data_IF_546835243704
#
_entry.id   IF_546835243704
#
_cell.length_a   1.000
_cell.length_b   1.000
_cell.length_c   1.000
_cell.angle_alpha   90.00
_cell.angle_beta   90.00
_cell.angle_gamma   90.00
#
_symmetry.space_group_name_H-M   'P 1'
#
loop_
_entity.id
_entity.type
_entity.pdbx_description
1 polymer ?
#
# COMPACT_ATOMS: atom_id res chain seq x y z
N UNK A 1 6.27 -35.56 2.69
CA UNK A 1 7.49 -34.88 1.95
C UNK A 1 7.38 -32.96 2.24
N UNK A 2 8.04 -32.74 3.35
CA UNK A 2 7.75 -31.35 4.08
C UNK A 2 8.32 -30.08 2.78
N UNK A 3 7.01 -29.28 2.19
CA UNK A 3 7.53 -28.22 2.07
C UNK A 3 8.47 -26.99 2.85
N UNK A 4 9.32 -27.06 2.89
CA UNK A 4 9.40 -25.72 3.40
C UNK A 4 9.84 -24.50 2.43
N UNK A 5 8.60 -24.05 2.71
CA UNK A 5 8.34 -22.86 2.03
C UNK A 5 9.70 -22.06 2.47
N UNK A 6 10.74 -21.67 1.77
CA UNK A 6 11.61 -20.59 1.96
C UNK A 6 10.81 -19.03 2.14
N UNK A 7 10.65 -18.77 3.08
CA UNK A 7 9.80 -17.00 3.39
C UNK A 7 10.39 -16.14 2.70
N UNK A 8 9.44 -15.52 1.92
CA UNK A 8 9.82 -14.67 0.78
C UNK A 8 10.47 -13.20 1.36
N UNK A 9 11.21 -12.90 0.86
CA UNK A 9 12.72 -11.80 0.88
C UNK A 9 12.03 -10.57 1.79
N UNK A 10 10.78 -10.22 1.29
CA UNK A 10 10.32 -9.08 2.68
C UNK A 10 9.95 -9.41 3.74
N UNK A 11 9.26 -10.53 4.13
CA UNK A 11 8.96 -11.37 4.94
C UNK A 11 9.94 -11.48 6.40
N UNK A 12 11.02 -11.98 5.85
CA UNK A 12 12.26 -12.03 6.32
C UNK A 12 12.86 -10.47 7.07
N UNK A 13 12.51 -9.43 7.08
CA UNK A 13 13.03 -8.48 7.30
C UNK A 13 12.29 -7.89 8.53
N UNK A 14 13.20 -7.50 9.43
CA UNK A 14 12.51 -6.21 10.02
C UNK A 14 11.44 -5.27 9.53
N UNK A 15 10.73 -4.35 10.49
CA UNK A 15 10.02 -3.30 9.87
C UNK A 15 10.72 -2.28 9.64
N UNK A 16 12.42 -1.95 10.08
CA UNK A 16 13.25 -0.95 9.51
C UNK A 16 14.10 -1.58 8.47
N UNK A 17 14.66 -2.74 8.51
CA UNK A 17 15.28 -3.02 7.57
C UNK A 17 14.17 -3.38 6.07
N UNK A 18 13.13 -3.32 6.25
CA UNK A 18 12.24 -3.17 5.39
C UNK A 18 11.95 -2.11 4.67
N UNK A 19 11.91 -1.50 5.78
CA UNK A 19 11.63 0.34 5.19
C UNK A 19 13.03 0.63 4.00
N UNK A 20 14.01 0.60 4.94
CA UNK A 20 15.43 0.81 4.31
C UNK A 20 15.68 0.07 2.88
N UNK A 21 15.43 -1.11 3.03
CA UNK A 21 15.35 -2.29 1.61
C UNK A 21 14.10 -1.02 0.51
N UNK A 22 12.95 -0.65 0.73
CA UNK A 22 11.65 0.30 0.08
C UNK A 22 12.61 1.91 -0.56
N UNK A 23 12.69 2.05 0.55
CA UNK A 23 14.14 3.56 0.53
C UNK A 23 15.35 3.08 -0.71
N UNK A 24 15.95 2.68 -0.32
CA UNK A 24 16.97 2.27 -0.88
C UNK A 24 16.28 1.86 -3.01
N UNK A 25 15.43 1.42 -3.09
CA UNK A 25 15.24 0.53 -3.97
C UNK A 25 15.57 -1.26 -4.68
N UNK A 26 16.03 -1.47 -2.95
CA UNK A 26 16.75 -3.25 -2.97
C UNK A 26 16.08 -3.77 -3.02
N UNK A 27 14.80 -4.07 -2.67
CA UNK A 27 13.81 -4.75 -3.05
C UNK A 27 13.60 -5.77 -4.11
N UNK A 28 13.87 -6.86 -4.42
CA UNK A 28 13.97 -7.99 -6.07
C UNK A 28 12.68 -7.66 -6.61
N UNK A 29 13.07 -7.33 -7.83
CA UNK A 29 12.01 -7.34 -8.66
C UNK A 29 10.79 -8.45 -8.36
N UNK A 30 9.28 -8.50 -8.73
CA UNK A 30 8.52 -9.12 -8.10
C UNK A 30 8.02 -9.59 -6.49
N UNK A 31 9.24 -9.56 -5.91
CA UNK A 31 8.92 -9.53 -4.41
C UNK A 31 8.34 -8.39 -3.80
N UNK A 32 8.02 -7.48 -4.42
CA UNK A 32 7.51 -6.63 -3.71
C UNK A 32 5.88 -6.59 -4.27
N UNK A 33 4.96 -7.02 -3.07
CA UNK A 33 4.01 -7.43 -3.56
C UNK A 33 2.56 -6.43 -2.51
N UNK A 34 1.47 -6.64 -2.70
CA UNK A 34 0.54 -6.24 -2.54
C UNK A 34 0.21 -5.73 -0.57
N UNK A 35 0.97 -7.10 -0.05
CA UNK A 35 0.99 -6.91 1.58
C UNK A 35 2.04 -5.67 1.82
N UNK A 36 2.96 -5.86 1.24
CA UNK A 36 3.93 -5.00 1.39
C UNK A 36 3.96 -3.69 0.78
N UNK A 37 2.81 -2.87 0.27
CA UNK A 37 2.55 -1.89 0.15
C UNK A 37 1.70 -1.48 1.38
N UNK A 38 0.93 -2.54 1.57
CA UNK A 38 0.31 -2.28 2.76
C UNK A 38 1.02 -1.90 4.30
N UNK A 39 2.23 -2.98 4.12
CA UNK A 39 3.52 -2.78 5.38
C UNK A 39 3.61 -1.30 5.43
N UNK A 40 4.45 -0.95 4.20
CA UNK A 40 4.69 0.54 4.04
C UNK A 40 3.93 1.28 4.72
N UNK A 41 2.67 1.15 3.75
CA UNK A 41 1.36 2.36 4.62
C UNK A 41 1.48 2.15 6.24
N UNK A 42 1.47 0.93 6.70
CA UNK A 42 1.09 1.44 7.80
C UNK A 42 2.40 1.49 8.89
N UNK A 43 3.57 1.69 8.22
CA UNK A 43 4.52 1.80 9.13
C UNK A 43 4.90 3.34 8.90
N UNK A 44 4.79 3.94 7.73
CA UNK A 44 4.72 5.55 7.46
C UNK A 44 3.63 6.09 7.84
N UNK A 45 2.61 5.87 7.97
CA UNK A 45 1.13 6.42 8.70
C UNK A 45 1.12 6.61 10.16
N UNK A 46 1.92 5.41 10.85
CA UNK A 46 1.44 4.84 12.05
C UNK A 46 3.22 6.05 12.53
N UNK A 47 4.59 6.40 12.35
CA UNK A 47 5.33 7.07 12.28
C UNK A 47 5.22 8.36 12.25
N UNK A 48 5.03 8.86 10.95
CA UNK A 48 5.09 9.98 10.32
C UNK A 48 3.93 10.57 10.54
N UNK A 49 2.34 9.90 10.56
CA UNK A 49 0.82 10.57 10.93
C UNK A 49 0.86 10.64 8.90
N UNK A 50 -0.71 10.70 9.08
CA UNK A 50 -1.90 10.76 7.93
C UNK A 50 -0.78 11.62 6.66
N UNK A 51 -0.64 13.20 7.00
CA UNK A 51 -0.27 13.74 6.29
C UNK A 51 1.19 13.72 5.35
N UNK A 52 2.12 13.34 6.35
CA UNK A 52 3.40 13.10 6.19
C UNK A 52 3.85 11.69 5.49
N UNK A 53 3.01 10.76 6.43
CA UNK A 53 3.34 9.28 5.72
C UNK A 53 2.75 9.11 4.48
N UNK A 54 1.71 9.83 4.05
CA UNK A 54 1.01 10.15 2.74
C UNK A 54 2.35 10.66 1.52
N UNK A 55 2.95 11.39 2.14
CA UNK A 55 3.87 12.17 1.21
C UNK A 55 4.94 10.88 0.60
N UNK A 56 5.60 10.30 1.65
CA UNK A 56 6.52 9.87 1.38
C UNK A 56 6.54 8.05 1.25
N UNK A 57 5.13 8.17 1.44
CA UNK A 57 4.76 6.88 0.73
C UNK A 57 4.13 6.77 -1.22
N UNK A 58 4.07 8.61 -1.10
CA UNK A 58 3.75 8.17 -2.65
C UNK A 58 5.40 8.21 -3.02
N UNK A 59 5.82 9.18 -2.50
CA UNK A 59 7.71 9.60 -2.98
C UNK A 59 8.37 8.38 -2.96
N UNK A 60 7.79 7.31 -2.41
CA UNK A 60 9.24 6.50 -1.86
C UNK A 60 8.50 5.47 -2.89
N UNK A 61 6.99 4.95 -3.55
CA UNK A 61 6.26 4.32 -4.71
C UNK A 61 6.96 4.51 -5.77
N UNK A 62 6.96 6.30 -6.20
CA UNK A 62 7.44 6.60 -7.10
C UNK A 62 9.06 6.51 -7.60
N UNK A 63 9.82 6.72 -6.77
CA UNK A 63 11.13 6.22 -6.58
C UNK A 63 11.63 4.70 -6.99
N UNK A 64 10.38 4.33 -5.92
CA UNK A 64 11.04 2.35 -6.72
C UNK A 64 10.51 2.11 -7.87
N UNK A 65 9.53 2.74 -8.48
CA UNK A 65 9.01 2.45 -10.15
C UNK A 65 10.01 3.14 -10.82
N UNK A 66 10.60 4.52 -10.42
CA UNK A 66 11.73 4.87 -11.56
C UNK A 66 13.02 3.86 -11.36
N UNK A 67 13.55 3.61 -10.25
CA UNK A 67 14.71 2.41 -10.10
C UNK A 67 14.82 1.31 -10.79
N UNK A 68 13.76 1.07 -11.22
CA UNK A 68 12.97 -0.19 -11.62
C UNK A 68 12.81 0.08 -13.76
N UNK A 69 12.74 1.32 -14.13
CA UNK A 69 12.66 1.46 -15.27
C UNK A 69 11.36 1.49 -15.34
N UNK A 70 10.40 1.52 -14.70
CA UNK A 70 8.93 1.16 -14.66
C UNK A 70 8.25 2.07 -14.33
N UNK A 71 8.06 3.80 -14.76
CA UNK A 71 7.31 4.85 -14.21
C UNK A 71 5.51 4.51 -14.42
N UNK A 72 5.42 4.11 -15.32
CA UNK A 72 4.38 3.40 -15.21
C UNK A 72 3.64 2.95 -14.20
N UNK A 73 4.14 1.68 -13.67
CA UNK A 73 3.63 0.95 -12.52
C UNK A 73 2.59 1.69 -11.43
N UNK A 74 3.24 3.43 -11.05
CA UNK A 74 2.73 3.63 -10.35
C UNK A 74 0.78 4.76 -10.91
N UNK A 75 0.31 4.37 -9.74
CA UNK A 75 -1.46 4.61 -10.04
C UNK A 75 -1.82 5.52 -8.96
N UNK A 76 -1.80 6.45 -8.93
CA UNK A 76 -2.09 7.96 -7.98
C UNK A 76 -3.10 7.49 -7.15
N UNK A 77 -4.87 6.99 -7.85
CA UNK A 77 -5.56 6.98 -7.11
C UNK A 77 -5.35 5.79 -6.43
N UNK A 78 -4.90 4.58 -7.12
CA UNK A 78 -4.96 3.02 -6.47
C UNK A 78 -4.18 3.30 -4.89
N UNK A 79 -3.07 3.88 -5.29
CA UNK A 79 -1.91 4.42 -3.89
C UNK A 79 -2.96 4.88 -2.68
N UNK A 80 -3.75 6.12 -3.24
CA UNK A 80 -4.20 7.15 -2.01
C UNK A 80 -5.15 6.45 -1.64
N UNK A 81 -6.12 5.15 -2.30
CA UNK A 81 -7.39 4.38 -1.98
C UNK A 81 -6.74 3.48 -0.54
N UNK A 82 -5.38 2.64 -1.24
CA UNK A 82 -5.20 2.24 0.28
C UNK A 82 -4.43 2.31 1.13
N UNK A 83 -3.61 3.97 0.98
CA UNK A 83 -3.45 4.75 2.06
C UNK A 83 -4.71 5.28 2.95
N UNK A 84 -5.54 5.52 2.53
CA UNK A 84 -7.05 5.92 3.03
C UNK A 84 -7.55 4.61 4.09
N UNK A 85 -7.69 3.60 3.39
CA UNK A 85 -7.93 2.17 3.73
C UNK A 85 -6.89 2.21 5.44
N UNK A 86 -5.81 1.94 5.16
CA UNK A 86 -4.68 2.03 6.22
C UNK A 86 -4.88 2.83 7.08
N UNK A 87 -4.99 4.25 6.94
CA UNK A 87 -5.33 5.00 7.58
C UNK A 87 -6.49 5.24 8.56
N UNK A 88 -7.72 4.65 8.17
CA UNK A 88 -9.12 4.40 8.41
C UNK A 88 -9.09 3.21 9.52
N UNK A 89 -8.23 2.40 9.30
CA UNK A 89 -8.15 0.84 10.08
C UNK A 89 -7.30 1.27 11.40
N UNK A 90 -5.77 1.88 11.22
CA UNK A 90 -5.45 2.28 12.45
C UNK A 90 -6.09 3.48 13.39
N UNK A 91 -6.91 4.30 13.17
CA UNK A 91 -7.77 5.19 13.76
C UNK A 91 -9.07 4.69 14.31
N UNK A 92 -9.47 3.19 14.01
CA UNK A 92 -10.52 2.66 14.42
C UNK A 92 -9.65 1.90 15.44
N UNK A 93 -8.58 1.24 15.68
CA UNK A 93 -8.05 0.45 16.54
C UNK A 93 -6.43 0.48 16.14
N UNK A 94 -5.28 0.92 17.14
CA UNK A 94 -3.86 0.95 16.91
C UNK A 94 -3.66 -1.06 17.46
N UNK A 95 -3.05 -1.58 16.48
CA UNK A 95 -2.92 -2.56 16.94
C UNK A 95 -1.46 -2.99 16.27
N UNK A 96 -0.71 -3.46 17.14
CA UNK A 96 1.01 -3.83 17.17
C UNK A 96 0.78 -5.38 17.29
N UNK A 97 1.85 -6.31 16.42
CA UNK A 97 2.55 -6.00 15.62
C UNK A 97 1.85 -5.69 13.96
N UNK A 98 2.45 -5.38 12.99
CA UNK A 98 2.00 -5.03 11.73
C UNK A 98 0.90 -6.62 11.38
N UNK A 99 1.07 -7.32 11.94
CA UNK A 99 1.14 -8.85 11.40
C UNK A 99 -0.90 -9.02 11.90
N UNK A 100 -0.81 -8.84 13.48
CA UNK A 100 -1.48 -8.48 14.06
C UNK A 100 -2.90 -7.28 13.58
N UNK A 101 -2.14 -6.54 13.12
CA UNK A 101 -2.89 -5.45 12.26
C UNK A 101 -3.80 -5.96 11.30
N UNK A 102 -2.69 -6.86 10.21
CA UNK A 102 -3.40 -7.21 8.91
C UNK A 102 -4.43 -8.37 9.27
N UNK A 103 -3.57 -9.08 10.73
CA UNK A 103 -5.19 -9.88 11.47
C UNK A 103 -6.80 -9.82 11.64
N UNK A 104 -6.57 -8.30 11.77
CA UNK A 104 -8.01 -7.92 12.52
C UNK A 104 -8.13 -6.78 11.35
N UNK A 105 -7.80 -6.39 10.27
CA UNK A 105 -8.39 -5.93 8.77
C UNK A 105 -7.85 -6.71 7.53
N UNK A 106 -9.11 -7.73 7.30
CA UNK A 106 -9.08 -8.92 6.29
C UNK A 106 -8.94 -7.73 5.32
N UNK A 107 -10.05 -6.84 5.02
CA UNK A 107 -10.25 -6.65 3.71
C UNK A 107 -9.22 -5.89 3.57
N UNK A 108 -7.60 -5.26 4.22
CA UNK A 108 -6.71 -5.14 3.63
C UNK A 108 -5.81 -6.12 2.75
N UNK A 109 -5.92 -7.14 2.97
CA UNK A 109 -5.21 -8.42 2.84
C UNK A 109 -5.69 -9.02 1.00
N UNK A 110 -6.57 -8.59 0.44
CA UNK A 110 -7.55 -8.48 -0.52
C UNK A 110 -7.50 -7.26 -1.28
N UNK A 111 -6.15 -7.64 -2.48
CA UNK A 111 -6.38 -6.58 -3.52
C UNK A 111 -7.38 -6.16 -4.45
N UNK A 112 -8.48 -7.41 -4.20
CA UNK A 112 -9.50 -7.33 -4.78
C UNK A 112 -11.06 -5.99 -4.29
N UNK A 113 -10.28 -6.22 -2.80
CA UNK A 113 -11.42 -5.18 -1.97
C UNK A 113 -11.72 -3.85 -2.86
N UNK A 114 -10.47 -3.45 -3.52
CA UNK A 114 -10.50 -2.21 -4.47
C UNK A 114 -11.84 -2.03 -5.36
N UNK A 115 -11.98 -2.82 -5.60
CA UNK A 115 -13.48 -3.18 -6.69
C UNK A 115 -14.66 -3.30 -6.31
N UNK A 116 -14.91 -3.20 -4.91
CA UNK A 116 -16.53 -2.63 -4.11
C UNK A 116 -16.43 -1.47 -4.22
N UNK A 117 -15.46 -1.00 -4.47
CA UNK A 117 -15.61 0.59 -4.42
C UNK A 117 -15.33 1.61 -5.91
N UNK A 118 -14.76 0.81 -6.74
CA UNK A 118 -14.37 1.52 -8.16
C UNK A 118 -14.39 0.03 -9.07
N UNK A 119 -15.01 0.94 -10.29
CA UNK A 119 -15.36 0.21 -11.49
C UNK A 119 -13.69 -0.38 -12.18
N UNK A 120 -13.41 -1.42 -12.71
CA UNK A 120 -12.72 -1.68 -13.36
C UNK A 120 -12.19 -0.66 -14.57
N UNK A 121 -13.16 0.31 -15.37
CA UNK A 121 -13.34 0.98 -16.02
C UNK A 121 -12.96 2.44 -15.85
N UNK A 122 -13.36 2.72 -14.60
CA UNK A 122 -12.88 3.64 -13.90
C UNK A 122 -11.14 4.15 -13.65
N UNK A 123 -10.79 2.73 -12.76
CA UNK A 123 -9.28 1.93 -12.99
C UNK A 123 -8.26 2.14 -13.88
N UNK A 124 -9.15 2.23 -14.96
CA UNK A 124 -7.96 1.77 -16.18
C UNK A 124 -8.15 3.41 -17.30
N UNK A 125 -8.46 4.46 -16.39
CA UNK A 125 -8.79 5.75 -17.00
C UNK A 125 -7.26 6.61 -16.76
N UNK A 126 -6.30 6.76 -17.80
CA UNK A 126 -5.65 8.00 -17.36
C UNK A 126 -5.42 8.94 -16.61
N UNK A 127 -6.81 9.43 -16.31
CA UNK A 127 -6.81 10.38 -14.90
C UNK A 127 -7.25 9.87 -13.87
N UNK A 128 -7.53 8.26 -13.35
CA UNK A 128 -7.83 7.53 -12.40
C UNK A 128 -5.85 7.42 -12.17
N UNK A 129 -5.31 6.74 -13.05
CA UNK A 129 -3.72 6.81 -12.80
C UNK A 129 -2.80 8.03 -12.58
N UNK A 130 -3.46 9.51 -12.84
CA UNK A 130 -2.26 10.47 -12.34
C UNK A 130 -2.82 11.17 -11.60
N UNK A 131 -4.72 11.12 -10.83
CA UNK A 131 -4.88 12.17 -10.51
C UNK A 131 -5.89 11.32 -9.33
N UNK A 132 -6.25 11.65 -8.14
CA UNK A 132 -7.03 11.07 -7.26
C UNK A 132 -8.52 11.43 -8.09
N UNK A 133 -9.56 10.24 -8.21
CA UNK A 133 -10.69 10.26 -8.69
C UNK A 133 -11.55 9.25 -7.60
N UNK A 134 -12.66 9.88 -6.91
CA UNK A 134 -13.23 9.32 -6.14
C UNK A 134 -14.32 8.28 -6.70
N UNK A 135 -14.30 7.21 -5.65
CA UNK A 135 -14.95 5.47 -5.89
C UNK A 135 -16.26 5.55 -6.80
N UNK A 136 -16.71 4.98 -7.56
CA UNK A 136 -18.18 5.34 -8.36
C UNK A 136 -18.91 3.96 -8.48
N UNK A 137 -18.64 3.03 -7.47
CA UNK A 137 -19.45 1.90 -7.48
C UNK A 137 -20.51 1.85 -5.76
N UNK A 138 -18.72 2.28 -4.77
CA UNK A 138 -19.71 2.82 -3.44
C UNK A 138 -19.00 4.23 -2.95
N UNK A 139 -19.99 4.77 -2.57
CA UNK A 139 -19.43 5.88 -1.62
C UNK A 139 -18.24 5.62 -0.47
N UNK A 140 -16.78 6.20 -0.55
CA UNK A 140 -16.36 6.07 0.63
C UNK A 140 -15.90 7.40 1.06
N UNK A 141 -16.52 7.31 2.76
CA UNK A 141 -16.73 8.25 3.55
C UNK A 141 -15.81 9.12 3.62
N UNK A 142 -15.88 10.54 3.49
CA UNK A 142 -14.96 11.53 4.14
C UNK A 142 -13.55 11.18 3.76
N UNK A 143 -13.36 12.09 2.74
CA UNK A 143 -11.78 12.57 2.38
C UNK A 143 -11.40 13.78 3.04
N UNK A 144 -10.34 13.43 4.27
CA UNK A 144 -9.60 14.28 4.28
C UNK A 144 -8.61 14.64 3.50
N UNK A 145 -8.92 15.70 2.65
CA UNK A 145 -7.43 15.26 1.89
C UNK A 145 -7.40 17.57 2.15
#
# INVERSE_FOLDING_TARGET
MYQTTIPRFCDSLSDQDFLEAFESATIPNGEFKHKDHIRVAYLYLKRDGFKEGTKRIIEGIQNFARSKNLPNLYHQTITLFWIQMVHQSISKRQVEPYEAFLECNPALQRKETIYEFYSPELLKSEEARTKWIKPDLRNYFSVIL
#
